data_IF_464317220490
#
_entry.id   IF_464317220490
#
_cell.length_a   1.000
_cell.length_b   1.000
_cell.length_c   1.000
_cell.angle_alpha   90.00
_cell.angle_beta   90.00
_cell.angle_gamma   90.00
#
_symmetry.space_group_name_H-M   'P 1'
#
loop_
_entity.id
_entity.type
_entity.pdbx_description
1 polymer ?
#
# COMPACT_ATOMS: atom_id res chain seq x y z
N UNK A 1 26.91 1.95 7.42
CA UNK A 1 26.08 2.41 8.28
C UNK A 1 24.99 1.34 8.30
N UNK A 2 24.51 1.17 9.31
CA UNK A 2 23.39 0.14 10.22
C UNK A 2 22.28 0.80 9.90
N UNK A 3 21.25 0.65 8.91
CA UNK A 3 19.49 0.85 8.99
C UNK A 3 18.62 -0.20 9.27
N UNK A 4 17.85 0.06 10.51
CA UNK A 4 16.92 -1.14 10.74
C UNK A 4 15.65 -0.31 9.88
N UNK A 5 15.16 -1.19 9.18
CA UNK A 5 13.37 -1.06 8.65
C UNK A 5 12.49 -1.97 9.28
N UNK A 6 11.47 -0.86 9.99
CA UNK A 6 10.27 -1.25 10.49
C UNK A 6 8.75 -1.56 9.67
N UNK A 7 8.21 -2.57 9.43
CA UNK A 7 7.02 -1.89 8.91
C UNK A 7 5.86 -3.19 9.91
N UNK A 8 4.96 -2.88 9.29
CA UNK A 8 3.29 -4.22 10.05
C UNK A 8 4.15 -5.13 8.14
N UNK A 9 3.93 -6.73 8.93
CA UNK A 9 4.24 -7.83 7.92
C UNK A 9 3.08 -7.40 6.61
N UNK A 10 2.44 -6.60 6.25
CA UNK A 10 1.32 -6.50 4.78
C UNK A 10 1.76 -6.25 4.00
N UNK A 11 1.91 -6.75 2.76
CA UNK A 11 2.14 -6.63 1.50
C UNK A 11 2.16 -4.67 0.95
N UNK A 12 1.06 -4.53 1.67
CA UNK A 12 1.12 -3.11 1.21
C UNK A 12 2.12 -2.14 1.99
N UNK A 13 2.59 -2.17 3.10
CA UNK A 13 3.49 -1.59 3.93
C UNK A 13 4.85 -2.37 3.20
N UNK A 14 5.33 -3.64 3.38
CA UNK A 14 6.55 -3.92 2.86
C UNK A 14 6.75 -3.35 1.45
N UNK A 15 5.77 -4.04 0.50
CA UNK A 15 6.20 -3.26 -0.75
C UNK A 15 7.14 -2.25 -1.21
N UNK A 16 6.77 -1.51 -0.89
CA UNK A 16 7.36 0.50 -0.83
C UNK A 16 8.57 0.46 -0.48
N UNK A 17 8.81 -0.82 0.74
CA UNK A 17 10.52 -0.52 1.29
C UNK A 17 11.18 -1.76 0.96
N UNK A 18 10.87 -2.61 -0.01
CA UNK A 18 11.44 -3.51 -0.53
C UNK A 18 12.83 -2.98 -1.62
N UNK A 19 12.00 -1.58 -2.84
CA UNK A 19 13.21 -0.87 -3.17
C UNK A 19 14.35 -0.18 -2.26
N UNK A 20 13.67 -0.07 -1.54
CA UNK A 20 14.69 1.20 -0.36
C UNK A 20 15.62 0.00 0.23
N UNK A 21 15.23 -0.71 1.04
CA UNK A 21 16.16 -1.97 1.41
C UNK A 21 17.50 -1.98 0.22
N UNK A 22 16.67 -2.36 -1.21
CA UNK A 22 17.28 -3.18 -1.67
C UNK A 22 18.65 -2.06 -2.49
N UNK A 23 18.28 -1.23 -2.39
CA UNK A 23 18.88 0.42 -2.70
C UNK A 23 20.21 0.73 -1.60
N UNK A 24 19.68 0.64 -0.32
CA UNK A 24 20.29 0.82 1.30
C UNK A 24 21.75 -0.29 1.03
N UNK A 25 21.25 -1.59 0.30
CA UNK A 25 22.58 -2.78 0.69
C UNK A 25 23.30 -2.55 -0.60
N UNK A 26 22.53 -2.23 -2.01
CA UNK A 26 23.71 -1.27 -2.89
C UNK A 26 24.66 -0.60 -2.57
N UNK A 27 24.66 0.31 -2.04
CA UNK A 27 25.27 1.60 -1.47
C UNK A 27 26.12 1.11 -0.63
N UNK A 28 26.21 0.05 -0.15
CA UNK A 28 26.71 -0.61 0.87
C UNK A 28 26.84 -0.13 2.62
N UNK A 29 25.14 -0.53 2.97
CA UNK A 29 24.44 0.04 3.94
C UNK A 29 24.57 -1.68 4.68
N UNK A 30 24.43 -2.28 6.14
CA UNK A 30 24.10 -3.17 6.60
C UNK A 30 22.57 -2.63 6.82
N UNK A 31 21.57 -4.16 5.98
CA UNK A 31 19.90 -3.44 6.54
C UNK A 31 19.71 -4.24 7.06
N UNK A 32 19.12 -3.99 8.20
CA UNK A 32 17.99 -5.02 9.08
C UNK A 32 16.80 -4.67 8.87
N UNK A 33 16.12 -6.13 8.87
CA UNK A 33 14.11 -5.16 8.76
C UNK A 33 13.29 -6.49 9.76
N UNK A 34 12.65 -5.62 10.27
CA UNK A 34 11.76 -6.10 11.27
C UNK A 34 10.29 -5.80 10.64
N UNK A 35 9.48 -7.06 11.26
CA UNK A 35 8.11 -6.66 10.75
C UNK A 35 7.60 -7.01 12.71
N UNK A 36 6.17 -6.26 12.43
CA UNK A 36 5.60 -6.21 13.51
C UNK A 36 3.81 -6.47 13.22
N UNK A 37 3.37 -7.57 13.87
CA UNK A 37 4.05 -8.22 15.12
C UNK A 37 4.28 -9.62 14.51
N UNK A 38 5.09 -9.90 13.64
CA UNK A 38 5.71 -11.14 13.35
C UNK A 38 6.51 -11.47 11.93
N UNK A 39 7.75 -11.96 11.96
CA UNK A 39 8.15 -11.87 10.40
C UNK A 39 7.64 -12.39 9.67
N UNK A 40 7.68 -11.65 8.28
CA UNK A 40 7.18 -11.74 6.83
C UNK A 40 8.31 -12.83 5.96
N UNK A 41 6.94 -13.59 5.73
CA UNK A 41 7.67 -14.86 4.62
C UNK A 41 8.33 -14.29 3.45
N UNK A 42 8.01 -12.93 3.00
CA UNK A 42 7.97 -12.19 1.83
C UNK A 42 10.32 -11.98 2.33
N UNK A 43 10.61 -12.04 3.10
CA UNK A 43 11.76 -11.04 3.71
C UNK A 43 13.00 -12.07 3.29
N UNK A 44 12.25 -13.28 3.42
CA UNK A 44 13.20 -14.56 3.08
C UNK A 44 13.53 -14.40 1.90
N UNK A 45 15.18 -14.53 1.41
CA UNK A 45 15.59 -15.11 0.31
C UNK A 45 16.01 -12.98 -0.30
N UNK A 46 15.45 -12.21 -0.13
CA UNK A 46 16.23 -10.80 -0.16
C UNK A 46 17.37 -10.89 -0.02
N UNK A 47 18.29 -11.45 0.62
CA UNK A 47 19.52 -11.52 1.18
C UNK A 47 19.50 -10.29 2.50
N UNK A 48 18.20 -9.87 3.09
CA UNK A 48 18.06 -8.68 4.21
C UNK A 48 18.13 -9.43 5.21
N UNK A 49 19.08 -9.09 6.44
CA UNK A 49 18.80 -9.52 8.08
C UNK A 49 17.68 -8.99 8.38
N UNK A 50 16.79 -10.21 8.52
CA UNK A 50 15.39 -10.48 9.53
C UNK A 50 15.66 -10.10 10.99
N UNK A 51 15.37 -8.93 12.00
CA UNK A 51 15.42 -8.64 13.11
C UNK A 51 14.28 -9.24 13.67
N UNK A 52 14.43 -10.24 14.27
CA UNK A 52 13.21 -10.98 15.15
C UNK A 52 12.94 -10.16 16.37
N UNK A 53 11.53 -10.28 16.26
CA UNK A 53 10.86 -9.54 17.45
C UNK A 53 10.53 -10.80 18.77
N UNK A 54 11.70 -11.11 19.56
CA UNK A 54 11.49 -11.67 20.95
C UNK A 54 10.68 -11.11 21.78
N UNK A 55 10.05 -12.12 22.36
CA UNK A 55 9.05 -12.13 23.83
C UNK A 55 7.93 -10.85 23.86
N UNK A 56 7.60 -10.80 22.21
CA UNK A 56 6.33 -9.78 22.54
C UNK A 56 5.68 -11.12 22.49
N UNK A 57 4.14 -10.30 23.01
CA UNK A 57 3.34 -11.08 23.70
C UNK A 57 2.58 -10.96 22.33
N UNK A 58 1.84 -12.24 21.93
CA UNK A 58 0.39 -12.45 20.71
C UNK A 58 -0.08 -10.97 21.10
N UNK A 59 0.04 -10.13 19.73
CA UNK A 59 -0.87 -9.19 19.44
C UNK A 59 -2.46 -10.07 18.87
N UNK A 60 -3.15 -9.64 19.09
CA UNK A 60 -4.54 -9.48 18.21
C UNK A 60 -4.00 -9.60 16.69
N UNK A 61 -4.93 -10.69 16.27
CA UNK A 61 -4.40 -10.89 15.03
C UNK A 61 -5.20 -9.46 14.08
N UNK A 62 -3.86 -9.01 14.06
CA UNK A 62 -3.93 -7.43 13.25
C UNK A 62 -3.75 -7.97 11.62
N UNK A 63 -3.27 -9.07 10.91
CA UNK A 63 -3.24 -9.50 9.56
C UNK A 63 -4.87 -10.43 9.75
N UNK A 64 -6.04 -9.49 9.10
CA UNK A 64 -7.08 -9.82 8.56
C UNK A 64 -6.88 -9.41 7.38
N UNK A 65 -7.49 -10.86 6.59
CA UNK A 65 -8.02 -10.87 5.05
C UNK A 65 -9.14 -11.74 4.66
N UNK A 66 -9.24 -11.21 3.49
CA UNK A 66 -10.37 -12.42 2.79
C UNK A 66 -11.90 -12.26 3.89
N UNK A 67 -12.56 -12.63 3.76
CA UNK A 67 -13.87 -12.90 4.19
C UNK A 67 -14.22 -12.17 5.49
N UNK A 68 -13.24 -12.22 6.19
CA UNK A 68 -13.24 -12.09 7.61
C UNK A 68 -13.35 -10.59 7.58
N UNK A 69 -12.12 -10.21 6.92
CA UNK A 69 -11.83 -8.41 6.64
C UNK A 69 -13.25 -8.24 6.50
N UNK A 70 -13.44 -8.64 4.80
CA UNK A 70 -14.94 -7.70 4.11
C UNK A 70 -16.11 -7.98 5.15
N UNK A 71 -16.12 -8.74 6.16
CA UNK A 71 -16.93 -9.39 7.00
C UNK A 71 -16.88 -7.97 7.86
N UNK A 72 -15.86 -7.69 8.45
CA UNK A 72 -15.43 -6.37 9.61
C UNK A 72 -15.73 -5.34 9.30
N UNK A 73 -15.23 -4.62 7.63
CA UNK A 73 -15.59 -3.72 7.48
C UNK A 73 -16.80 -2.91 7.44
N UNK A 74 -17.64 -4.08 7.85
CA UNK A 74 -19.04 -3.66 7.29
C UNK A 74 -19.25 -3.60 8.96
N UNK A 75 -19.23 -3.80 9.59
CA UNK A 75 -19.50 -3.39 10.50
C UNK A 75 -18.41 -2.38 11.63
N UNK A 76 -19.64 -1.33 11.87
CA UNK A 76 -18.64 -0.09 12.53
C UNK A 76 -17.90 -0.08 13.78
N UNK A 77 -18.78 -1.00 14.99
CA UNK A 77 -18.42 -0.77 16.27
C UNK A 77 -17.29 -1.29 16.35
N UNK A 78 -17.04 -2.84 15.50
CA UNK A 78 -16.00 -4.01 15.54
C UNK A 78 -14.81 -3.18 14.48
N UNK A 79 -14.72 -2.64 13.36
CA UNK A 79 -13.78 -2.23 12.85
C UNK A 79 -13.36 -0.80 13.52
N UNK A 80 -13.84 -0.28 14.27
CA UNK A 80 -14.01 1.08 15.70
C UNK A 80 -12.50 -0.07 16.66
N UNK A 81 -13.21 -1.28 16.79
CA UNK A 81 -12.16 -1.73 17.59
C UNK A 81 -11.05 -2.09 17.55
N UNK A 82 -11.08 -2.58 16.43
CA UNK A 82 -9.76 -3.27 15.45
C UNK A 82 -8.91 -2.47 15.30
N UNK A 83 -9.54 -1.24 14.77
CA UNK A 83 -7.99 -0.29 14.70
C UNK A 83 -7.52 0.54 16.04
N UNK A 84 -8.31 0.89 17.01
CA UNK A 84 -7.81 0.91 17.94
C UNK A 84 -6.77 -0.15 18.98
N UNK A 85 -7.46 -1.73 18.62
CA UNK A 85 -6.05 -2.16 19.51
C UNK A 85 -5.06 -2.80 18.45
N UNK A 86 -4.93 -1.97 16.85
CA UNK A 86 -3.65 -2.01 16.19
C UNK A 86 -2.96 -0.93 16.90
N UNK A 87 -4.02 0.18 16.55
CA UNK A 87 -2.82 1.42 16.77
C UNK A 87 -2.23 2.06 18.62
N UNK A 88 -3.27 1.76 19.53
CA UNK A 88 -3.01 1.79 20.81
C UNK A 88 -3.09 0.74 21.62
N UNK A 89 -3.96 -0.21 21.81
CA UNK A 89 -3.75 -1.01 22.91
C UNK A 89 -2.75 -1.99 22.88
N UNK A 90 -2.33 -2.54 21.78
CA UNK A 90 -0.85 -3.23 21.77
C UNK A 90 0.22 -2.71 21.56
N UNK A 91 0.53 -1.20 21.36
CA UNK A 91 1.80 -0.75 21.62
C UNK A 91 2.58 -0.68 22.67
N UNK A 92 1.79 -0.59 23.97
CA UNK A 92 3.00 -0.64 24.98
C UNK A 92 3.42 -1.81 25.21
N UNK A 93 3.08 -2.98 25.06
CA UNK A 93 3.56 -4.31 25.31
C UNK A 93 4.79 -4.83 24.22
N UNK A 94 4.58 -3.99 23.09
CA UNK A 94 5.80 -4.22 22.48
C UNK A 94 7.01 -2.93 22.13
N UNK A 95 6.98 -2.35 23.34
CA UNK A 95 7.84 -1.21 22.89
C UNK A 95 9.52 -1.86 23.21
N UNK A 96 9.44 -2.48 24.79
CA UNK A 96 10.36 -3.45 24.90
C UNK A 96 10.97 -4.30 24.01
N UNK A 97 10.15 -5.04 23.65
CA UNK A 97 10.70 -5.64 22.68
C UNK A 97 11.36 -5.31 21.37
N UNK A 98 10.74 -4.31 20.65
CA UNK A 98 11.53 -3.30 19.36
C UNK A 98 12.50 -2.74 20.30
N UNK A 99 13.05 -2.08 21.70
CA UNK A 99 13.87 -1.60 21.87
C UNK A 99 14.91 -2.57 21.94
N UNK A 100 14.81 -3.63 22.67
CA UNK A 100 15.72 -4.75 22.85
C UNK A 100 16.35 -5.78 21.21
N UNK A 101 15.51 -5.82 20.51
CA UNK A 101 16.04 -5.87 18.54
C UNK A 101 16.37 -4.53 18.62
N UNK A 102 16.21 -3.70 18.79
CA UNK A 102 17.28 -2.08 18.47
C UNK A 102 18.71 -2.37 19.38
N UNK A 103 18.92 -2.40 20.23
CA UNK A 103 19.74 -3.06 21.15
C UNK A 103 20.84 -3.84 20.12
N UNK A 104 19.76 -5.61 19.88
CA UNK A 104 21.05 -6.47 19.24
C UNK A 104 21.22 -5.79 17.63
N UNK A 105 20.37 -5.16 16.94
CA UNK A 105 20.89 -4.97 16.09
C UNK A 105 21.94 -3.41 15.75
N UNK A 106 21.73 -3.22 16.99
CA UNK A 106 22.37 -1.25 16.96
C UNK A 106 22.50 -0.82 14.97
N UNK A 107 21.27 -0.31 14.84
CA UNK A 107 20.87 0.75 13.62
C UNK A 107 21.52 1.79 14.07
N UNK A 108 22.02 2.45 12.94
CA UNK A 108 22.95 4.13 13.43
C UNK A 108 21.43 5.02 12.56
N UNK A 109 20.54 4.17 12.34
CA UNK A 109 19.48 5.31 11.71
C UNK A 109 18.07 4.19 11.45
N UNK A 110 17.12 4.67 11.49
CA UNK A 110 15.66 3.67 11.85
C UNK A 110 14.92 4.11 10.12
N UNK A 111 14.11 3.62 9.79
CA UNK A 111 13.05 3.95 8.71
C UNK A 111 11.64 2.62 8.82
N UNK A 112 11.09 3.97 9.03
CA UNK A 112 9.72 2.92 9.81
C UNK A 112 8.24 3.70 9.03
N UNK A 113 7.56 2.62 8.86
CA UNK A 113 6.12 2.75 8.75
C UNK A 113 5.35 3.61 9.69
N UNK A 114 5.13 5.06 9.33
CA UNK A 114 4.72 6.09 10.53
C UNK A 114 3.25 5.50 11.50
N UNK A 115 3.00 4.15 10.85
CA UNK A 115 1.90 3.48 11.79
C UNK A 115 2.01 2.67 13.12
N UNK A 116 3.47 2.16 12.60
CA UNK A 116 3.98 1.45 13.71
C UNK A 116 4.42 2.22 15.15
N UNK A 117 3.88 2.45 15.90
CA UNK A 117 3.99 3.27 16.63
C UNK A 117 5.12 2.95 18.03
N UNK A 118 4.64 1.55 18.19
CA UNK A 118 6.29 0.97 19.04
C UNK A 118 7.29 0.98 18.52
N UNK A 119 7.37 1.24 17.19
CA UNK A 119 8.73 1.39 16.45
C UNK A 119 9.20 3.06 16.30
N UNK A 120 8.59 3.51 16.48
CA UNK A 120 8.67 5.59 16.70
C UNK A 120 8.71 5.53 18.43
N UNK A 121 8.18 4.76 19.39
CA UNK A 121 8.76 5.36 20.99
C UNK A 121 9.85 4.77 20.93
N UNK A 122 10.46 3.43 20.54
CA UNK A 122 11.30 2.96 20.86
C UNK A 122 12.56 3.48 20.14
N UNK A 123 12.61 3.80 18.78
CA UNK A 123 13.78 4.94 18.36
C UNK A 123 13.88 6.00 19.22
N UNK A 124 12.87 6.76 19.49
CA UNK A 124 12.73 7.97 20.49
C UNK A 124 13.13 7.94 22.01
N UNK A 125 13.14 6.35 22.59
CA UNK A 125 13.76 6.26 23.86
C UNK A 125 15.26 6.12 23.61
N UNK A 126 15.65 5.08 22.35
CA UNK A 126 17.12 4.82 22.15
C UNK A 126 17.71 6.12 21.41
N UNK A 127 17.04 7.70 21.51
CA UNK A 127 17.72 8.46 20.79
C UNK A 127 18.13 8.08 19.29
N UNK A 128 17.59 7.85 18.43
CA UNK A 128 18.12 7.11 17.21
C UNK A 128 17.30 7.74 16.40
N UNK A 129 18.28 8.78 15.50
CA UNK A 129 17.30 9.18 13.90
C UNK A 129 16.10 8.32 13.43
N UNK A 130 15.35 8.89 13.21
CA UNK A 130 14.42 8.16 12.31
C UNK A 130 13.79 8.56 11.15
N UNK A 131 12.91 7.92 10.03
CA UNK A 131 12.39 8.53 9.17
C UNK A 131 11.18 7.68 9.24
N UNK A 132 9.77 8.46 8.67
CA UNK A 132 8.63 8.00 8.42
C UNK A 132 8.72 7.60 6.95
N UNK A 133 8.40 6.34 6.68
CA UNK A 133 8.07 6.13 5.52
C UNK A 133 6.45 5.44 5.05
N UNK A 134 5.85 6.39 4.09
CA UNK A 134 4.60 6.30 4.35
C UNK A 134 4.36 5.14 2.94
N UNK A 135 2.95 3.88 3.38
CA UNK A 135 3.03 3.43 2.13
C UNK A 135 2.13 3.84 1.45
N UNK A 136 1.43 5.16 2.09
CA UNK A 136 -0.19 5.39 1.02
C UNK A 136 0.31 6.76 1.01
N UNK A 137 -0.90 7.35 0.42
CA UNK A 137 -1.19 9.19 0.52
C UNK A 137 -1.61 10.12 1.80
N UNK A 138 -2.16 8.86 2.68
CA UNK A 138 -2.23 9.83 4.20
C UNK A 138 -1.69 10.64 4.83
N UNK A 139 -0.48 11.01 4.31
CA UNK A 139 0.48 11.93 4.97
C UNK A 139 -0.71 13.26 4.42
N UNK A 140 -0.76 13.20 3.34
CA UNK A 140 -1.24 14.81 2.16
C UNK A 140 -2.81 15.11 2.97
N UNK A 141 -3.58 14.02 2.95
CA UNK A 141 -4.64 14.69 3.99
C UNK A 141 -5.79 15.12 2.98
N UNK A 142 -6.22 15.00 1.74
CA UNK A 142 -6.88 16.02 1.46
C UNK A 142 -8.53 16.55 2.32
N UNK A 143 -8.86 17.66 1.97
CA UNK A 143 -9.66 18.32 3.04
C UNK A 143 -11.10 17.75 2.88
N UNK A 144 -11.07 17.19 1.32
CA UNK A 144 -12.28 16.99 0.50
C UNK A 144 -12.79 15.23 0.79
N UNK A 145 -11.93 14.36 1.45
CA UNK A 145 -12.25 12.94 1.83
C UNK A 145 -12.62 12.92 3.41
N UNK A 146 -13.67 12.70 3.33
CA UNK A 146 -13.99 12.03 4.67
C UNK A 146 -14.24 10.50 5.24
N UNK A 147 -13.34 9.48 4.94
CA UNK A 147 -13.38 8.16 4.86
C UNK A 147 -14.01 8.02 6.02
N UNK A 148 -14.77 6.63 6.42
CA UNK A 148 -14.66 5.97 7.78
C UNK A 148 -13.14 6.09 8.57
N UNK A 149 -12.20 5.51 8.37
CA UNK A 149 -10.85 5.71 8.90
C UNK A 149 -10.96 6.65 9.38
N UNK A 150 -10.91 8.09 8.54
CA UNK A 150 -10.17 8.77 9.24
C UNK A 150 -11.07 9.56 10.46
N UNK A 151 -12.25 9.63 10.49
CA UNK A 151 -13.46 9.74 11.80
C UNK A 151 -12.92 8.47 12.63
N UNK A 152 -12.61 7.25 12.57
CA UNK A 152 -12.19 6.56 13.29
C UNK A 152 -11.09 6.98 14.12
N UNK A 153 -9.67 7.64 13.47
CA UNK A 153 -8.53 7.77 13.84
C UNK A 153 -8.53 8.85 14.28
N UNK A 154 -9.26 10.13 14.08
CA UNK A 154 -9.70 11.65 14.83
C UNK A 154 -10.29 11.30 16.31
N UNK A 155 -11.10 9.99 16.20
CA UNK A 155 -11.98 9.83 17.50
C UNK A 155 -10.70 9.32 18.55
N UNK A 156 -9.38 8.76 18.29
CA UNK A 156 -8.62 8.10 18.86
C UNK A 156 -7.20 9.06 19.04
N UNK A 157 -7.49 10.36 18.55
CA UNK A 157 -6.43 11.36 18.71
C UNK A 157 -6.31 11.80 20.27
N UNK A 158 -7.04 11.73 20.96
CA UNK A 158 -6.17 11.91 22.50
C UNK A 158 -5.88 11.16 22.89
N UNK A 159 -6.56 9.55 22.85
CA UNK A 159 -5.63 8.35 23.86
C UNK A 159 -4.45 8.15 23.05
N UNK A 160 -4.35 8.77 21.61
CA UNK A 160 -2.90 8.81 21.32
C UNK A 160 -1.95 9.44 21.53
N UNK A 161 -2.29 10.35 21.89
CA UNK A 161 -1.36 11.57 22.31
C UNK A 161 -0.98 11.44 23.01
N UNK A 162 -2.05 11.17 24.82
CA UNK A 162 -1.93 10.51 25.92
C UNK A 162 -0.91 9.08 26.16
N UNK A 163 -0.79 8.57 25.23
CA UNK A 163 0.08 7.31 24.77
C UNK A 163 1.55 8.03 24.94
N UNK A 164 1.84 8.71 23.87
CA UNK A 164 3.33 9.32 23.29
C UNK A 164 3.77 10.24 24.50
N UNK A 165 2.76 10.86 25.23
CA UNK A 165 3.63 11.80 26.50
C UNK A 165 3.68 11.10 27.45
N UNK A 166 3.41 10.01 27.70
CA UNK A 166 3.74 8.59 28.55
C UNK A 166 5.28 8.32 28.51
N UNK A 167 5.68 8.27 27.31
CA UNK A 167 6.92 8.32 26.83
C UNK A 167 7.86 9.46 26.39
N UNK A 168 7.32 10.54 26.67
CA UNK A 168 8.06 11.91 27.11
C UNK A 168 7.92 11.86 24.86
N UNK A 169 7.01 11.69 24.78
CA UNK A 169 7.63 12.48 23.10
C UNK A 169 5.74 13.22 22.43
N UNK A 170 6.12 14.41 22.01
CA UNK A 170 5.12 15.07 21.56
C UNK A 170 5.10 14.70 19.86
N UNK A 171 4.48 14.55 19.46
CA UNK A 171 4.13 14.06 17.87
C UNK A 171 3.06 14.30 17.42
N UNK A 172 3.48 15.09 16.32
CA UNK A 172 2.52 15.32 14.90
C UNK A 172 1.97 14.10 14.33
N UNK A 173 0.78 14.26 13.97
CA UNK A 173 0.24 12.63 13.24
C UNK A 173 -0.82 13.64 11.66
N UNK A 174 -0.42 12.62 11.01
CA UNK A 174 -1.47 13.24 9.90
C UNK A 174 -2.39 11.74 9.49
N UNK A 175 -3.70 11.52 9.37
CA UNK A 175 -4.06 10.50 9.46
C UNK A 175 -4.14 9.83 10.64
N UNK A 176 -3.47 8.36 10.25
CA UNK A 176 -2.66 7.29 10.93
C UNK A 176 -1.40 6.97 11.42
N UNK A 177 -0.85 8.00 10.84
CA UNK A 177 0.85 8.24 10.51
C UNK A 177 1.66 9.05 11.57
N UNK A 178 2.44 8.63 12.05
CA UNK A 178 3.33 9.80 13.39
C UNK A 178 4.57 10.06 12.06
N UNK A 179 4.22 11.46 12.38
CA UNK A 179 5.09 12.36 11.24
C UNK A 179 6.83 12.47 12.06
N UNK A 180 7.87 11.75 11.48
CA UNK A 180 8.81 12.19 11.84
C UNK A 180 9.52 13.89 11.60
N UNK A 181 10.30 14.38 12.31
CA UNK A 181 10.81 15.73 12.63
C UNK A 181 11.84 15.82 11.56
N UNK A 182 12.25 14.79 11.45
CA UNK A 182 13.66 15.32 10.52
C UNK A 182 13.29 14.64 8.53
N UNK A 183 12.56 13.05 8.78
CA UNK A 183 12.30 13.13 6.98
C UNK A 183 10.79 12.25 7.32
N UNK A 184 9.96 12.88 6.64
CA UNK A 184 9.27 11.71 6.00
C UNK A 184 8.68 11.41 4.15
N UNK A 185 8.41 10.35 3.78
CA UNK A 185 8.97 9.92 2.16
C UNK A 185 7.29 9.79 1.78
N UNK A 186 7.09 10.06 0.85
CA UNK A 186 6.28 9.34 0.30
C UNK A 186 5.73 8.92 -1.10
N UNK A 187 5.82 7.85 -1.61
CA UNK A 187 5.95 7.63 -2.95
C UNK A 187 5.09 8.12 -3.89
N UNK A 188 5.29 9.27 -4.25
CA UNK A 188 4.37 10.30 -5.26
C UNK A 188 5.12 11.08 -6.12
N UNK A 189 4.52 11.73 -7.01
CA UNK A 189 5.28 12.69 -7.67
C UNK A 189 3.76 14.28 -7.58
N UNK A 190 3.84 15.42 -7.95
CA UNK A 190 3.32 16.49 -7.95
C UNK A 190 2.53 16.23 -9.29
N UNK A 191 2.43 15.46 -10.33
CA UNK A 191 1.93 14.82 -11.57
C UNK A 191 0.67 14.22 -11.03
N UNK A 192 0.65 13.22 -10.11
CA UNK A 192 0.10 12.48 -9.09
C UNK A 192 -1.13 13.44 -8.21
N UNK A 193 -0.41 13.97 -7.15
CA UNK A 193 -1.28 14.74 -6.02
C UNK A 193 -1.36 15.78 -6.51
N UNK A 194 -0.48 16.91 -7.59
CA UNK A 194 -1.17 18.28 -7.24
C UNK A 194 -0.27 19.14 -6.78
N UNK A 195 0.28 20.13 -7.28
CA UNK A 195 1.15 21.39 -7.05
C UNK A 195 0.22 22.02 -5.81
N UNK A 196 -0.94 22.25 -4.99
CA UNK A 196 -1.65 21.82 -4.09
C UNK A 196 -1.79 21.22 -3.16
N UNK A 197 -1.41 19.99 -3.11
CA UNK A 197 -1.35 19.31 -2.42
C UNK A 197 -0.58 19.33 -1.27
N UNK A 198 -1.17 19.20 0.07
CA UNK A 198 -1.16 20.13 1.61
C UNK A 198 0.20 19.22 2.04
N UNK A 199 1.15 18.94 1.48
CA UNK A 199 2.77 18.17 2.28
C UNK A 199 3.41 18.86 3.17
N UNK A 200 3.18 17.67 4.03
CA UNK A 200 3.63 18.21 5.96
C UNK A 200 5.58 18.73 5.50
N UNK A 201 5.39 19.76 6.65
CA UNK A 201 6.83 20.04 6.73
C UNK A 201 7.80 18.67 7.33
N UNK A 202 9.20 18.17 6.73
CA UNK A 202 10.01 17.53 6.87
C UNK A 202 9.52 16.45 5.81
N UNK A 203 8.81 16.46 4.60
CA UNK A 203 8.02 15.51 4.09
C UNK A 203 8.84 15.51 2.44
N UNK A 204 9.13 14.70 1.93
CA UNK A 204 9.39 14.69 0.25
C UNK A 204 8.61 13.43 -0.39
N UNK A 205 8.19 13.82 -1.51
CA UNK A 205 7.47 13.34 -2.74
C UNK A 205 8.70 12.84 -3.23
N UNK A 206 8.99 11.46 -3.49
CA UNK A 206 10.37 10.84 -4.12
C UNK A 206 9.94 10.71 -5.26
N UNK A 207 8.84 9.96 -5.90
CA UNK A 207 8.30 9.51 -6.99
C UNK A 207 8.06 7.83 -6.87
N UNK A 208 7.65 6.94 -7.22
CA UNK A 208 7.78 5.64 -7.41
C UNK A 208 8.93 4.88 -6.44
N UNK A 209 8.26 3.74 -5.40
CA UNK A 209 9.35 2.70 -4.95
C UNK A 209 8.94 1.63 -6.09
N UNK A 210 10.57 1.30 -6.84
CA UNK A 210 10.48 0.87 -8.01
C UNK A 210 11.70 -0.41 -7.46
N UNK A 211 11.42 -1.63 -7.15
CA UNK A 211 12.23 -2.81 -6.71
C UNK A 211 13.86 -2.65 -7.89
N UNK A 212 15.02 -2.98 -7.33
CA UNK A 212 16.29 -2.77 -8.03
C UNK A 212 16.38 -4.24 -8.55
N UNK A 213 15.90 -5.00 -8.05
CA UNK A 213 15.67 -6.60 -8.26
C UNK A 213 14.46 -7.44 -8.02
N UNK A 214 14.61 -8.70 -7.39
CA UNK A 214 13.06 -9.53 -7.41
C UNK A 214 12.46 -9.13 -6.15
N UNK A 215 11.30 -8.82 -5.87
CA UNK A 215 10.54 -8.35 -5.00
C UNK A 215 9.94 -9.36 -3.75
N UNK A 216 10.61 -10.75 -4.20
CA UNK A 216 10.11 -12.00 -3.57
C UNK A 216 8.50 -11.81 -3.57
N UNK A 217 8.03 -11.71 -4.15
CA UNK A 217 6.34 -11.96 -3.83
C UNK A 217 5.61 -12.10 -5.59
N UNK A 218 6.93 -12.58 -6.52
CA UNK A 218 6.67 -13.59 -7.88
C UNK A 218 5.73 -14.29 -7.40
N UNK A 219 4.66 -14.63 -8.27
CA UNK A 219 4.04 -16.04 -8.19
C UNK A 219 4.08 -17.18 -9.98
N UNK A 220 3.86 -17.81 -10.10
CA UNK A 220 3.49 -18.42 -10.75
C UNK A 220 2.49 -17.90 -12.04
N UNK A 221 2.49 -17.83 -13.12
CA UNK A 221 1.33 -17.24 -13.98
C UNK A 221 1.40 -17.59 -15.40
N UNK A 222 -0.25 -18.46 -15.55
CA UNK A 222 -0.26 -19.01 -17.12
C UNK A 222 -0.38 -18.16 -18.09
N UNK A 223 0.70 -17.65 -18.24
CA UNK A 223 1.18 -16.68 -19.47
C UNK A 223 0.73 -17.25 -20.92
N UNK A 224 0.65 -18.29 -21.19
CA UNK A 224 -0.19 -18.78 -22.49
C UNK A 224 -1.45 -18.74 -22.47
N UNK A 225 -1.95 -18.26 -21.80
CA UNK A 225 -3.85 -18.04 -21.55
C UNK A 225 -3.85 -16.86 -21.77
N UNK A 226 -2.92 -16.16 -22.28
CA UNK A 226 -3.08 -14.74 -22.51
C UNK A 226 -3.46 -14.75 -23.68
N UNK A 227 -4.36 -13.64 -24.53
CA UNK A 227 -4.49 -13.14 -25.46
C UNK A 227 -4.38 -12.26 -26.28
N UNK A 228 -3.07 -11.90 -27.06
CA UNK A 228 -2.57 -10.64 -27.25
C UNK A 228 -3.71 -9.75 -28.24
N UNK A 229 -4.61 -10.49 -28.58
CA UNK A 229 -5.59 -9.98 -29.67
C UNK A 229 -6.68 -9.12 -28.55
N UNK A 230 -6.84 -9.79 -27.66
CA UNK A 230 -7.96 -9.02 -26.83
C UNK A 230 -7.44 -7.77 -25.96
N UNK A 231 -7.97 -6.91 -25.80
CA UNK A 231 -7.64 -5.82 -24.87
C UNK A 231 -7.88 -6.16 -23.06
N UNK A 232 -6.44 -5.99 -22.17
CA UNK A 232 -6.41 -7.11 -21.03
C UNK A 232 -6.40 -6.21 -20.20
N UNK A 233 -7.45 -6.62 -19.20
CA UNK A 233 -8.23 -5.91 -18.08
C UNK A 233 -7.22 -6.32 -16.87
N UNK A 234 -6.62 -5.97 -15.92
CA UNK A 234 -6.12 -6.78 -14.86
C UNK A 234 -7.23 -6.90 -13.42
N UNK A 235 -7.35 -7.23 -12.65
CA UNK A 235 -8.48 -7.04 -12.04
C UNK A 235 -7.24 -7.25 -10.31
N UNK A 236 -7.20 -6.79 -9.31
CA UNK A 236 -6.65 -6.81 -7.94
C UNK A 236 -7.48 -5.89 -6.32
N UNK A 237 -8.27 -6.70 -5.80
CA UNK A 237 -8.30 -6.28 -4.61
C UNK A 237 -7.83 -6.00 -3.57
N UNK A 238 -6.24 -6.06 -3.68
CA UNK A 238 -5.12 -6.73 -3.07
C UNK A 238 -4.84 -8.21 -2.31
N UNK A 239 -3.85 -8.28 -1.19
CA UNK A 239 -3.84 -9.08 -0.52
C UNK A 239 -4.91 -9.49 0.65
N UNK A 240 -5.27 -8.33 0.98
CA UNK A 240 -6.38 -8.48 2.01
C UNK A 240 -7.78 -8.43 1.96
N UNK A 241 -8.74 -7.14 1.04
CA UNK A 241 -9.77 -7.11 0.77
C UNK A 241 -10.29 -7.65 -0.37
N UNK A 242 -9.63 -8.59 -0.72
CA UNK A 242 -9.35 -9.49 -2.25
C UNK A 242 -10.88 -10.52 -2.01
N UNK A 243 -11.75 -9.97 -0.88
CA UNK A 243 -13.00 -11.14 -1.02
C UNK A 243 -14.38 -10.49 -1.73
N UNK A 244 -14.78 -9.96 -2.96
CA UNK A 244 -15.25 -9.19 -3.19
C UNK A 244 -16.14 -10.17 -4.47
N UNK A 245 -16.36 -11.10 -4.05
CA UNK A 245 -17.35 -12.01 -4.64
C UNK A 245 -18.31 -11.14 -6.10
N UNK A 246 -19.05 -10.64 -5.59
CA UNK A 246 -20.23 -9.62 -6.03
C UNK A 246 -19.67 -9.00 -7.00
N UNK A 247 -19.14 -7.84 -6.60
CA UNK A 247 -17.71 -7.00 -7.55
C UNK A 247 -17.30 -7.75 -8.87
N UNK A 248 -16.63 -8.80 -8.22
CA UNK A 248 -15.93 -9.69 -9.47
C UNK A 248 -17.28 -9.87 -10.70
N UNK A 249 -18.14 -10.49 -10.15
CA UNK A 249 -18.86 -10.90 -11.20
C UNK A 249 -19.83 -10.17 -12.29
N UNK A 250 -19.75 -8.96 -11.58
CA UNK A 250 -20.53 -7.36 -12.11
C UNK A 250 -19.44 -7.02 -13.01
N UNK A 251 -18.18 -7.33 -12.69
CA UNK A 251 -16.71 -6.71 -13.77
C UNK A 251 -16.92 -7.68 -15.26
N UNK A 252 -17.39 -8.98 -14.78
CA UNK A 252 -16.98 -10.13 -15.68
C UNK A 252 -17.89 -9.92 -16.66
N UNK A 253 -19.55 -9.76 -15.95
CA UNK A 253 -20.54 -9.41 -16.82
C UNK A 253 -20.29 -8.15 -17.69
N UNK A 254 -19.58 -7.20 -17.33
CA UNK A 254 -19.86 -6.00 -18.06
C UNK A 254 -18.00 -6.33 -18.74
N UNK A 255 -17.53 -6.95 -18.61
CA UNK A 255 -16.10 -7.29 -19.29
C UNK A 255 -16.30 -7.76 -21.04
N UNK A 256 -17.28 -9.03 -20.40
CA UNK A 256 -18.12 -10.13 -21.59
C UNK A 256 -17.92 -9.40 -23.24
N UNK A 257 -19.36 -8.43 -23.09
CA UNK A 257 -19.90 -7.94 -24.54
C UNK A 257 -18.71 -7.19 -24.97
N UNK A 258 -17.67 -6.33 -24.53
CA UNK A 258 -16.33 -5.67 -24.75
C UNK A 258 -15.58 -6.75 -25.74
N UNK A 259 -15.30 -7.79 -25.25
CA UNK A 259 -14.31 -8.72 -25.97
C UNK A 259 -13.32 -8.83 -24.80
N UNK A 260 -13.08 -8.08 -23.59
CA UNK A 260 -11.95 -8.16 -22.94
C UNK A 260 -12.10 -9.23 -22.38
N UNK A 261 -10.43 -9.51 -22.23
CA UNK A 261 -9.72 -10.56 -21.42
C UNK A 261 -9.21 -9.82 -19.98
N UNK A 262 -10.23 -10.83 -19.27
CA UNK A 262 -9.88 -10.21 -17.61
C UNK A 262 -9.08 -11.14 -17.02
N UNK A 263 -7.66 -10.48 -15.98
CA UNK A 263 -6.90 -11.41 -15.43
C UNK A 263 -7.51 -11.22 -14.04
N UNK A 264 -7.59 -11.87 -12.66
CA UNK A 264 -8.28 -11.35 -11.31
C UNK A 264 -7.34 -12.37 -10.45
N UNK A 265 -6.92 -11.36 -9.66
CA UNK A 265 -5.83 -12.13 -8.89
C UNK A 265 -7.44 -12.09 -7.33
N UNK A 266 -7.91 -13.32 -7.06
CA UNK A 266 -8.82 -13.42 -6.42
C UNK A 266 -8.22 -14.27 -4.91
N UNK A 267 -7.04 -13.88 -4.34
CA UNK A 267 -6.88 -15.02 -3.44
C UNK A 267 -7.63 -16.40 -3.05
N UNK A 268 -8.13 -16.52 -2.13
CA UNK A 268 -8.71 -17.81 -1.62
C UNK A 268 -9.95 -18.12 -2.75
N UNK A 269 -10.54 -16.89 -3.19
CA UNK A 269 -11.87 -17.03 -4.09
C UNK A 269 -11.71 -17.38 -5.68
N UNK A 270 -10.26 -17.84 -5.96
CA UNK A 270 -9.43 -18.94 -6.89
C UNK A 270 -9.41 -20.27 -6.99
N UNK A 271 -9.76 -20.41 -5.70
CA UNK A 271 -10.15 -22.14 -5.51
C UNK A 271 -11.48 -22.50 -5.09
N UNK A 272 -11.76 -23.68 -5.44
CA UNK A 272 -13.67 -23.83 -5.70
C UNK A 272 -14.27 -23.38 -7.21
N UNK A 273 -15.40 -23.37 -6.86
CA UNK A 273 -16.23 -23.22 -7.63
C UNK A 273 -16.17 -21.70 -8.34
N UNK A 274 -15.97 -20.88 -7.88
CA UNK A 274 -16.00 -19.22 -8.02
C UNK A 274 -15.48 -19.02 -9.71
N UNK A 275 -14.46 -19.51 -10.03
CA UNK A 275 -13.58 -19.20 -11.20
C UNK A 275 -14.49 -19.62 -12.34
N UNK A 276 -15.32 -20.53 -12.11
CA UNK A 276 -15.97 -21.62 -13.25
C UNK A 276 -17.25 -20.84 -13.38
N UNK A 277 -17.88 -19.99 -12.17
CA UNK A 277 -18.91 -18.87 -12.42
C UNK A 277 -18.90 -17.74 -13.01
N UNK A 278 -17.72 -17.36 -13.55
CA UNK A 278 -17.68 -16.20 -13.82
C UNK A 278 -17.99 -16.35 -16.07
N UNK A 279 -18.88 -15.20 -16.41
CA UNK A 279 -18.90 -15.16 -17.49
C UNK A 279 -17.39 -14.76 -18.45
N UNK A 280 -17.20 -14.62 -19.78
CA UNK A 280 -16.68 -14.20 -20.65
C UNK A 280 -14.99 -15.00 -20.85
N UNK A 281 -13.98 -14.17 -21.10
CA UNK A 281 -12.42 -14.88 -21.07
C UNK A 281 -11.95 -14.30 -20.16
N UNK A 282 -12.08 -14.86 -18.69
CA UNK A 282 -11.71 -14.51 -17.37
C UNK A 282 -10.45 -15.80 -17.10
N UNK A 283 -9.03 -15.82 -16.61
CA UNK A 283 -8.32 -15.97 -16.10
C UNK A 283 -8.24 -15.75 -14.11
N UNK A 284 -8.97 -16.62 -13.60
CA UNK A 284 -8.64 -16.22 -12.02
C UNK A 284 -7.37 -16.77 -11.24
N UNK A 285 -6.49 -16.12 -10.63
CA UNK A 285 -5.64 -16.74 -10.00
C UNK A 285 -5.80 -16.32 -8.48
N UNK A 286 -4.99 -17.48 -7.56
CA UNK A 286 -4.89 -16.84 -6.54
C UNK A 286 -4.05 -15.70 -6.03
N UNK A 287 -2.99 -15.80 -6.41
CA UNK A 287 -2.06 -14.20 -6.76
C UNK A 287 -1.36 -13.73 -7.77
N UNK A 288 -1.36 -12.91 -8.20
CA UNK A 288 -0.41 -12.53 -10.00
C UNK A 288 0.30 -12.00 -10.23
N UNK A 289 1.33 -11.76 -10.72
CA UNK A 289 3.03 -11.07 -10.52
C UNK A 289 2.50 -9.53 -11.58
N UNK A 290 1.57 -8.70 -10.37
CA UNK A 290 1.40 -7.40 -10.95
C UNK A 290 1.88 -6.80 -11.44
N UNK A 291 3.53 -6.25 -11.27
CA UNK A 291 4.27 -5.87 -11.98
C UNK A 291 4.32 -5.89 -13.47
N UNK A 292 4.34 -7.53 -14.08
CA UNK A 292 4.46 -7.96 -15.47
C UNK A 292 3.25 -7.74 -16.10
N UNK A 293 2.31 -7.98 -14.77
CA UNK A 293 0.53 -7.50 -15.64
C UNK A 293 0.64 -6.35 -16.09
N UNK A 294 0.92 -5.54 -15.31
CA UNK A 294 0.65 -4.57 -15.60
C UNK A 294 1.85 -3.39 -16.97
N UNK A 295 2.89 -4.01 -16.96
CA UNK A 295 3.28 -3.58 -18.81
C UNK A 295 2.58 -3.69 -20.01
N UNK A 296 1.54 -4.85 -19.67
CA UNK A 296 0.84 -5.49 -20.59
C UNK A 296 -1.05 -5.16 -20.69
N UNK A 297 -1.30 -4.41 -19.21
CA UNK A 297 -2.74 -4.36 -18.95
C UNK A 297 -3.09 -3.28 -19.86
N UNK A 298 -3.87 -2.38 -20.56
CA UNK A 298 -5.01 -1.73 -21.15
C UNK A 298 -5.72 -1.13 -19.84
N UNK A 299 -5.94 -1.17 -18.79
CA UNK A 299 -6.91 -1.43 -17.80
C UNK A 299 -6.41 -1.49 -16.47
N UNK A 300 -6.57 -1.24 -15.01
CA UNK A 300 -6.36 -1.61 -13.89
C UNK A 300 -7.44 -1.71 -13.35
N UNK A 301 -8.52 -2.45 -12.44
CA UNK A 301 -9.52 -2.44 -11.82
C UNK A 301 -8.67 -2.92 -10.54
N UNK A 302 -9.24 -1.72 -9.68
CA UNK A 302 -8.59 -2.28 -8.10
C UNK A 302 -9.36 -1.44 -7.10
N UNK A 303 -9.08 -2.19 -5.81
CA UNK A 303 -9.51 -1.53 -4.54
C UNK A 303 -9.42 0.22 -4.18
N UNK A 304 -8.13 0.46 -4.81
CA UNK A 304 -7.36 1.69 -5.13
C UNK A 304 -6.08 1.62 -3.87
N UNK A 305 -5.62 0.92 -3.43
CA UNK A 305 -4.51 0.41 -2.43
C UNK A 305 -3.33 1.25 -3.06
N UNK A 306 -2.59 2.04 -2.39
CA UNK A 306 -1.75 2.83 -2.74
C UNK A 306 -0.07 2.07 -3.79
N UNK A 307 -0.11 0.97 -2.93
CA UNK A 307 0.74 0.16 -4.12
C UNK A 307 0.38 -0.13 -5.70
N UNK A 308 -0.93 -0.60 -5.98
CA UNK A 308 -1.50 -0.92 -6.98
C UNK A 308 -1.64 0.53 -7.74
N UNK A 309 -1.92 1.71 -7.47
CA UNK A 309 -2.37 2.74 -8.02
C UNK A 309 -0.46 3.26 -8.36
N UNK A 310 0.16 3.07 -7.66
CA UNK A 310 1.50 3.98 -7.73
C UNK A 310 1.97 2.79 -9.04
N UNK A 311 1.85 1.86 -8.83
CA UNK A 311 2.64 0.70 -9.90
C UNK A 311 1.84 0.89 -11.27
N UNK A 312 0.62 0.98 -11.64
CA UNK A 312 0.13 1.40 -13.01
C UNK A 312 0.30 2.60 -12.79
N UNK A 313 0.50 3.20 -12.15
CA UNK A 313 1.00 4.88 -12.81
C UNK A 313 2.25 4.85 -13.34
N UNK A 314 3.26 3.94 -12.64
CA UNK A 314 4.62 3.59 -13.11
C UNK A 314 4.67 3.11 -14.81
N UNK A 315 3.60 2.36 -15.15
CA UNK A 315 2.75 2.41 -16.62
C UNK A 315 2.53 2.56 -17.37
N UNK A 316 1.83 3.34 -16.88
CA UNK A 316 1.18 4.66 -17.43
C UNK A 316 -0.44 4.06 -17.37
N UNK A 317 -0.51 2.98 -17.13
CA UNK A 317 -2.29 2.85 -17.03
C UNK A 317 -3.38 2.89 -16.18
N UNK A 318 -4.09 3.42 -17.16
CA UNK A 318 -5.56 3.73 -16.08
C UNK A 318 -6.19 3.06 -15.35
N UNK A 319 -6.99 3.71 -13.96
CA UNK A 319 -7.10 2.90 -12.96
C UNK A 319 -8.70 3.00 -12.95
N UNK A 320 -9.36 2.24 -13.04
CA UNK A 320 -10.87 1.94 -12.47
C UNK A 320 -10.94 1.52 -10.68
N UNK A 321 -11.21 2.55 -10.40
CA UNK A 321 -11.23 2.05 -8.61
C UNK A 321 -12.59 1.85 -7.99
N UNK A 322 -12.68 1.17 -7.44
CA UNK A 322 -13.99 0.67 -5.83
C UNK A 322 -13.06 0.78 -4.83
N UNK A 323 -13.30 2.01 -3.93
CA UNK A 323 -12.57 2.37 -2.83
C UNK A 323 -13.53 1.11 -1.98
N UNK A 324 -13.15 0.58 -1.10
CA UNK A 324 -14.03 -0.35 0.04
C UNK A 324 -13.55 -0.03 1.45
N UNK A 325 -12.53 0.26 1.74
CA UNK A 325 -11.97 0.78 2.81
C UNK A 325 -11.00 1.47 2.90
N UNK A 326 -10.08 2.14 4.38
CA UNK A 326 -9.09 2.93 4.49
C UNK A 326 -8.52 4.03 4.24
N UNK A 327 -7.39 4.14 3.15
CA UNK A 327 -6.07 4.92 3.02
C UNK A 327 -7.20 4.91 1.40
N UNK A 328 -7.46 3.89 0.71
CA UNK A 328 -8.39 3.50 -0.30
C UNK A 328 -9.06 4.71 -1.16
N UNK A 329 -9.77 5.93 0.07
CA UNK A 329 -10.15 7.03 -0.66
C UNK A 329 -9.52 7.90 -0.34
N UNK A 330 -8.67 8.22 -0.26
CA UNK A 330 -7.49 9.01 -0.39
C UNK A 330 -6.51 9.27 -2.24
N UNK A 331 -6.06 7.82 -2.09
CA UNK A 331 -5.59 7.62 -3.42
C UNK A 331 -7.02 7.40 -4.63
N UNK A 332 -7.99 7.19 -4.42
CA UNK A 332 -9.21 7.70 -5.31
C UNK A 332 -9.37 8.70 -5.57
N UNK A 333 -9.69 9.64 -4.19
CA UNK A 333 -9.09 11.00 -4.52
C UNK A 333 -8.24 11.91 -5.45
N UNK A 334 -6.90 11.51 -4.95
CA UNK A 334 -5.75 11.93 -6.04
C UNK A 334 -5.78 11.59 -7.39
N UNK A 335 -6.30 10.14 -7.44
CA UNK A 335 -6.23 9.60 -9.00
C UNK A 335 -7.25 10.42 -9.48
N UNK A 336 -8.73 10.68 -9.28
CA UNK A 336 -10.08 11.32 -10.25
C UNK A 336 -8.94 12.78 -10.19
N UNK A 337 -9.10 13.41 -9.34
CA UNK A 337 -8.67 14.85 -8.98
C UNK A 337 -7.17 15.28 -10.51
N UNK A 338 -6.42 14.46 -10.29
CA UNK A 338 -5.66 13.87 -11.88
C UNK A 338 -6.12 13.51 -12.99
N UNK A 339 -7.17 13.25 -12.70
CA UNK A 339 -7.84 12.60 -14.03
C UNK A 339 -7.61 11.71 -14.77
N UNK A 340 -6.64 10.46 -13.98
CA UNK A 340 -5.86 8.95 -14.48
C UNK A 340 -6.67 8.24 -14.27
N UNK A 341 -7.70 8.43 -13.90
CA UNK A 341 -8.69 7.42 -12.87
C UNK A 341 -10.14 7.68 -13.23
N UNK A 342 -11.08 6.59 -12.42
CA UNK A 342 -12.53 6.58 -12.60
C UNK A 342 -12.74 6.25 -11.51
N UNK A 343 -13.78 6.71 -10.25
CA UNK A 343 -14.29 6.15 -9.38
C UNK A 343 -15.16 5.45 -9.43
N UNK A 344 -15.47 4.20 -8.75
CA UNK A 344 -17.36 3.79 -8.78
C UNK A 344 -17.75 3.84 -7.51
N UNK A 345 -18.93 3.77 -6.82
CA UNK A 345 -19.44 3.89 -5.71
C UNK A 345 -19.77 2.19 -6.04
N UNK A 346 -19.25 1.81 -4.67
CA UNK A 346 -19.67 0.26 -4.23
C UNK A 346 -21.11 -0.02 -4.08
N UNK A 347 -21.63 1.28 -3.60
CA UNK A 347 -23.62 0.84 -3.14
C UNK A 347 -24.36 1.16 -4.69
N UNK A 348 -23.74 1.88 -5.38
CA UNK A 348 -24.65 1.86 -6.75
C UNK A 348 -23.63 1.16 -7.81
N UNK A 349 -23.05 0.44 -7.72
CA UNK A 349 -22.26 -0.79 -8.51
C UNK A 349 -23.06 -1.40 -9.41
N UNK A 350 -22.65 -1.34 -10.58
CA UNK A 350 -23.93 -1.71 -11.86
C UNK A 350 -22.34 -2.71 -13.28
N UNK A 351 -23.24 -3.42 -13.84
CA UNK A 351 -22.97 -4.02 -14.86
C UNK A 351 -22.37 -2.93 -15.57
N UNK A 352 -23.70 -1.95 -16.21
CA UNK A 352 -23.50 -0.52 -17.07
C UNK A 352 -22.42 0.13 -16.32
N UNK A 353 -22.78 0.49 -15.50
CA UNK A 353 -21.48 1.46 -14.76
C UNK A 353 -20.00 1.05 -14.94
N UNK A 354 -19.91 -0.27 -14.82
CA UNK A 354 -18.42 -1.02 -14.75
C UNK A 354 -18.31 -1.16 -16.43
N UNK A 355 -19.26 -1.28 -17.22
CA UNK A 355 -18.88 -1.41 -18.80
C UNK A 355 -18.93 0.25 -19.17
N UNK A 356 -19.33 0.90 -18.58
CA UNK A 356 -18.74 2.48 -19.04
C UNK A 356 -17.56 3.04 -18.48
N UNK A 357 -16.78 2.30 -17.39
CA UNK A 357 -15.81 2.56 -16.95
C UNK A 357 -14.55 1.78 -17.88
N UNK A 358 -14.79 0.43 -17.95
CA UNK A 358 -14.08 -0.08 -18.96
C UNK A 358 -13.60 0.09 -20.28
N UNK A 359 -14.91 0.93 -20.78
CA UNK A 359 -14.76 1.31 -22.35
C UNK A 359 -13.97 2.88 -22.24
N UNK A 360 -13.92 3.44 -21.26
CA UNK A 360 -13.32 4.49 -20.77
C UNK A 360 -11.76 4.66 -20.47
N UNK A 361 -11.67 3.68 -20.06
CA UNK A 361 -10.36 3.25 -19.48
C UNK A 361 -9.17 2.48 -20.35
N UNK A 362 -9.83 2.08 -21.06
CA UNK A 362 -9.22 1.36 -22.81
C UNK A 362 -9.14 1.99 -23.84
N UNK A 363 -9.92 3.46 -23.67
CA UNK A 363 -9.51 4.35 -24.45
C UNK A 363 -8.58 4.48 -25.19
N UNK A 364 -7.61 4.19 -26.03
CA UNK A 364 -6.34 4.33 -26.35
C UNK A 364 -5.97 6.20 -26.61
N UNK A 365 -6.96 6.59 -27.03
CA UNK A 365 -7.11 8.33 -27.53
C UNK A 365 -7.85 8.86 -26.27
N UNK A 366 -8.44 8.04 -25.06
CA UNK A 366 -8.88 8.91 -24.15
C UNK A 366 -8.46 9.87 -22.80
N UNK A 367 -8.48 10.40 -22.06
CA UNK A 367 -7.93 11.58 -21.74
C UNK A 367 -7.07 10.85 -20.13
N UNK A 368 -8.01 9.82 -19.82
CA UNK A 368 -7.29 8.89 -18.79
C UNK A 368 -6.07 8.09 -19.13
N UNK A 369 -5.76 7.51 -20.30
CA UNK A 369 -4.67 6.77 -20.41
C UNK A 369 -3.22 8.29 -21.01
N UNK A 370 -3.65 9.41 -21.52
CA UNK A 370 -2.92 10.45 -21.63
C UNK A 370 -2.69 11.16 -20.32
N UNK A 371 -3.09 11.04 -19.51
CA UNK A 371 -3.05 11.63 -18.44
C UNK A 371 -1.98 10.21 -17.23
N UNK A 372 -2.49 9.13 -17.28
CA UNK A 372 -1.68 7.84 -16.97
C UNK A 372 -0.39 8.40 -17.29
N UNK A 373 0.21 8.48 -19.00
CA UNK A 373 1.35 8.38 -19.23
C UNK A 373 1.79 9.70 -19.14
N UNK A 374 1.16 11.06 -19.06
CA UNK A 374 2.03 12.08 -18.22
C UNK A 374 3.03 11.75 -16.54
N UNK A 375 1.81 11.04 -15.80
CA UNK A 375 2.18 10.59 -14.40
C UNK A 375 3.43 9.58 -14.53
N UNK A 376 3.32 8.65 -15.10
CA UNK A 376 4.20 8.03 -15.45
C UNK A 376 5.87 8.53 -16.02
N UNK A 377 5.49 9.72 -16.87
CA UNK A 377 6.88 10.21 -17.46
C UNK A 377 7.31 11.16 -16.34
N UNK A 378 6.57 10.93 -15.52
CA UNK A 378 7.06 12.20 -14.09
C UNK A 378 8.07 10.97 -13.13
N UNK A 379 6.86 9.88 -13.27
CA UNK A 379 7.56 8.51 -12.03
C UNK A 379 9.11 8.76 -12.98
N UNK A 380 9.01 8.36 -14.56
CA UNK A 380 10.47 7.64 -14.96
C UNK A 380 11.79 8.96 -15.06
N UNK A 381 11.42 10.02 -14.51
CA UNK A 381 12.22 11.17 -13.82
C UNK A 381 12.54 10.63 -12.70
N UNK A 382 12.49 10.46 -12.14
CA UNK A 382 12.41 9.83 -10.45
C UNK A 382 12.51 8.40 -10.03
N UNK A 383 13.94 8.45 -9.61
CA UNK A 383 14.01 6.37 -8.45
C UNK A 383 13.73 6.80 -7.11
N UNK A 384 12.22 6.45 -7.07
CA UNK A 384 11.52 7.02 -5.45
C UNK A 384 12.74 6.15 -4.67
N UNK A 385 12.41 4.94 -4.67
CA UNK A 385 13.39 4.13 -3.83
C UNK A 385 14.50 4.31 -3.67
N UNK A 386 15.67 5.39 -4.57
CA UNK A 386 16.83 5.54 -4.31
C UNK A 386 17.40 6.61 -3.78
N UNK A 387 16.18 7.46 -4.02
CA UNK A 387 16.03 8.59 -3.51
C UNK A 387 16.07 8.84 -2.44
N UNK A 388 14.66 8.01 -1.80
CA UNK A 388 14.46 7.30 -0.29
C UNK A 388 16.00 7.16 0.27
N UNK A 389 16.46 5.93 -0.28
CA UNK A 389 17.70 5.03 0.27
C UNK A 389 18.16 6.31 0.76
N UNK A 390 18.67 7.17 -0.31
CA UNK A 390 19.81 7.89 0.37
C UNK A 390 19.28 9.23 1.05
N UNK A 391 18.68 9.54 1.39
CA UNK A 391 17.73 10.46 2.25
C UNK A 391 17.86 9.89 3.38
N UNK A 392 17.37 8.70 3.69
CA UNK A 392 17.42 8.23 4.88
C UNK A 392 18.56 8.06 5.19
N UNK A 393 20.01 7.79 4.59
CA UNK A 393 21.55 7.66 5.19
C UNK A 393 22.23 8.65 5.05
N UNK A 394 20.99 9.70 5.08
CA UNK A 394 21.72 11.06 5.17
C UNK A 394 21.51 11.92 7.07
N UNK A 395 20.35 11.17 7.29
CA UNK A 395 20.18 11.04 8.72
C UNK A 395 20.82 11.01 10.05
N UNK A 396 21.80 10.44 9.59
CA UNK A 396 22.68 10.27 10.48
C UNK A 396 24.35 11.10 10.03
N UNK A 397 23.94 11.99 9.42
CA UNK A 397 25.25 13.24 9.43
C UNK A 397 24.92 14.58 9.58
#
# INVERSE_FOLDING_TARGET
MRVLLISSAEKGHLNPLVGVAQWLMHDGHQVGWMTVPEPADQLEGLGIEVVALLGAPPAPPLVMGGEALARLVLDEPALRGWIRALLLDAVPDQIEPVRDAMHSFRPDVVALDGMVYQGVLAAHLERIPWAGVSSALTLLEPPEVDSALMRHVRALAEDRRALFARYGLEADFRTCECLSPRLNVVFATEALVGSDARVPPATVLVGPSTPLASRGDESLFPWEKLRPERPLVYVSFGSQIYWQPEILRLLAEAAEPLGIQLVISAGALAEGNFPASLPGDTIVVPYAPQLALLERAGALVSHGGANSVMEAMRDGVPVVQVPICNDQFVQAHFLAKAGAGIVLDRETLSVEGCRRALRQALDPAGRLRATARRIRDSYRQRDGAREAARRIAQLNS
#
